data_IF_798694435679
#
_entry.id   IF_798694435679
#
_cell.length_a   1.000
_cell.length_b   1.000
_cell.length_c   1.000
_cell.angle_alpha   90.00
_cell.angle_beta   90.00
_cell.angle_gamma   90.00
#
_symmetry.space_group_name_H-M   'P 1'
#
loop_
_entity.id
_entity.type
_entity.pdbx_description
1 polymer ?
#
# COMPACT_ATOMS: atom_id res chain seq x y z
N UNK A 1 -9.48 11.37 -2.55
CA UNK A 1 -9.74 12.91 -3.03
C UNK A 1 -9.56 12.73 -4.87
N UNK A 2 -10.93 13.51 -5.28
CA UNK A 2 -11.20 13.51 -6.76
C UNK A 2 -10.77 14.89 -7.17
N UNK A 3 -10.46 15.08 -8.14
CA UNK A 3 -10.84 16.81 -8.80
C UNK A 3 -11.10 16.76 -10.42
N UNK A 4 -11.95 17.82 -10.98
CA UNK A 4 -12.47 18.08 -11.81
C UNK A 4 -12.12 19.43 -12.42
N UNK A 5 -12.21 19.91 -13.44
CA UNK A 5 -11.94 21.15 -14.15
C UNK A 5 -13.01 21.42 -15.33
N UNK A 6 -13.62 22.53 -15.38
CA UNK A 6 -14.39 22.77 -16.29
C UNK A 6 -14.19 24.50 -17.18
N UNK A 7 -12.66 24.39 -17.62
CA UNK A 7 -12.18 25.45 -18.57
C UNK A 7 -13.07 25.88 -19.85
N UNK A 8 -13.48 27.08 -19.60
CA UNK A 8 -14.13 27.79 -20.85
C UNK A 8 -15.37 27.35 -20.77
N UNK A 9 -16.18 26.77 -19.54
CA UNK A 9 -17.71 26.51 -20.07
C UNK A 9 -18.39 27.62 -19.09
N UNK A 10 -19.00 28.48 -20.13
CA UNK A 10 -20.13 29.07 -19.25
C UNK A 10 -21.70 28.53 -19.64
N UNK A 11 -22.53 29.30 -18.70
CA UNK A 11 -24.00 28.77 -18.20
C UNK A 11 -24.92 28.94 -19.24
N UNK A 12 -24.37 29.71 -20.47
CA UNK A 12 -25.28 29.40 -21.82
C UNK A 12 -25.60 28.21 -22.27
N UNK A 13 -26.30 27.93 -22.09
CA UNK A 13 -27.43 26.61 -22.70
C UNK A 13 -27.12 25.35 -22.83
N UNK A 14 -26.16 25.27 -21.62
CA UNK A 14 -25.67 23.50 -21.58
C UNK A 14 -25.31 23.26 -20.08
N UNK A 15 -25.99 22.14 -19.33
CA UNK A 15 -25.43 21.88 -18.21
C UNK A 15 -23.82 21.48 -18.37
N UNK A 16 -23.31 22.22 -17.26
CA UNK A 16 -21.77 21.76 -16.72
C UNK A 16 -21.22 20.50 -16.86
N UNK A 17 -20.80 19.27 -17.39
CA UNK A 17 -20.36 18.42 -17.56
C UNK A 17 -19.09 18.16 -16.73
N UNK A 18 -18.75 17.87 -15.52
CA UNK A 18 -17.67 17.44 -14.73
C UNK A 18 -17.37 15.87 -14.88
N UNK A 19 -15.94 15.89 -15.11
CA UNK A 19 -15.35 14.44 -15.50
C UNK A 19 -14.51 14.07 -14.18
N UNK A 20 -14.61 13.71 -12.71
CA UNK A 20 -13.46 13.65 -12.40
C UNK A 20 -12.71 12.92 -12.31
N UNK A 21 -11.39 13.20 -11.38
CA UNK A 21 -10.04 12.28 -12.08
C UNK A 21 -9.68 12.24 -10.25
N UNK A 22 -9.10 11.12 -10.29
CA UNK A 22 -8.47 10.43 -8.86
C UNK A 22 -7.18 11.66 -8.58
N UNK A 23 -6.97 12.09 -7.76
CA UNK A 23 -5.37 13.36 -7.72
C UNK A 23 -4.30 12.32 -7.05
N UNK A 24 -4.94 11.09 -6.19
CA UNK A 24 -3.85 10.41 -5.63
C UNK A 24 -3.31 9.41 -6.22
N UNK A 25 -2.73 8.52 -5.82
CA UNK A 25 -2.21 7.17 -5.95
C UNK A 25 -2.87 6.26 -4.82
N UNK A 26 -3.15 5.70 -5.44
CA UNK A 26 -4.08 3.81 -4.20
C UNK A 26 -2.59 2.92 -4.34
N UNK A 27 -2.21 2.59 -3.10
CA UNK A 27 -1.53 0.81 -2.55
C UNK A 27 -2.05 0.24 -2.01
N UNK A 28 -1.90 -0.98 -2.11
CA UNK A 28 -2.63 -1.90 -1.60
C UNK A 28 -1.89 -3.72 -2.01
N UNK A 29 -2.34 -4.48 -1.29
CA UNK A 29 -1.63 -5.73 -1.61
C UNK A 29 -2.42 -6.83 -1.48
N UNK A 30 -2.34 -7.81 -1.89
CA UNK A 30 -2.44 -9.66 -1.57
C UNK A 30 -1.10 -10.17 -1.89
N UNK A 31 -1.52 -11.48 -1.00
CA UNK A 31 -0.71 -12.20 -0.23
C UNK A 31 -1.15 -13.57 -0.54
N UNK A 32 -0.28 -14.35 -1.28
CA UNK A 32 -0.38 -16.00 -1.15
C UNK A 32 0.72 -16.79 -0.85
N UNK A 33 0.03 -17.94 -0.99
CA UNK A 33 1.57 -18.95 -0.68
C UNK A 33 1.91 -19.42 -2.38
N UNK A 34 3.46 -19.96 -2.17
CA UNK A 34 3.79 -20.77 -3.04
C UNK A 34 4.73 -21.89 -2.95
N UNK A 35 4.53 -23.02 -2.36
CA UNK A 35 3.16 -24.02 -3.44
C UNK A 35 1.88 -23.34 -2.81
N UNK A 36 1.36 -23.89 -3.91
CA UNK A 36 -0.37 -23.45 -3.11
C UNK A 36 -0.55 -24.73 -1.85
N UNK A 37 -1.43 -24.23 -1.13
CA UNK A 37 -1.77 -25.12 0.36
C UNK A 37 -2.83 -25.72 -0.18
N UNK A 38 -2.69 -27.25 -0.11
CA UNK A 38 -3.29 -28.46 -0.37
C UNK A 38 -3.88 -29.11 0.89
N UNK A 39 -2.90 -29.45 1.44
CA UNK A 39 -3.26 -29.81 3.10
C UNK A 39 -4.00 -29.46 4.04
N UNK A 40 -4.75 -29.91 4.77
CA UNK A 40 -5.64 -29.54 5.74
C UNK A 40 -5.10 -28.96 6.99
N UNK A 41 -4.22 -29.24 7.57
CA UNK A 41 -3.26 -28.72 8.35
C UNK A 41 -2.24 -28.61 8.27
N UNK A 42 -1.92 -27.75 6.72
CA UNK A 42 -1.39 -26.68 6.65
C UNK A 42 -2.00 -25.50 6.61
N UNK A 43 -1.15 -24.34 7.79
CA UNK A 43 -1.68 -22.92 7.61
C UNK A 43 -0.96 -21.97 7.75
N UNK A 44 -0.61 -20.87 7.03
CA UNK A 44 0.18 -19.70 7.32
C UNK A 44 -1.10 -18.79 7.91
N UNK A 45 -0.83 -17.45 9.08
CA UNK A 45 -1.53 -17.42 10.03
C UNK A 45 -0.41 -15.73 9.75
N UNK A 46 -1.49 -14.45 9.19
CA UNK A 46 -0.16 -13.27 9.07
C UNK A 46 -0.21 -12.51 10.27
N UNK A 47 0.29 -12.20 10.99
CA UNK A 47 0.14 -11.27 12.21
C UNK A 47 0.51 -9.95 11.95
N UNK A 48 1.30 -9.43 11.25
CA UNK A 48 1.83 -8.49 10.62
C UNK A 48 1.83 -7.87 9.13
N UNK A 49 1.87 -7.12 8.75
CA UNK A 49 2.30 -6.33 7.24
C UNK A 49 2.81 -5.22 7.45
N UNK A 50 3.80 -4.65 7.33
CA UNK A 50 4.25 -3.13 7.55
C UNK A 50 5.03 -2.85 6.54
N UNK A 51 4.61 -1.60 6.06
CA UNK A 51 5.70 -0.07 5.14
C UNK A 51 6.20 0.59 6.03
N UNK A 52 7.36 0.85 5.79
CA UNK A 52 8.67 2.04 6.35
C UNK A 52 9.82 2.26 5.95
N UNK A 53 10.26 3.16 6.37
CA UNK A 53 11.42 3.84 5.29
C UNK A 53 12.67 3.07 6.01
N UNK A 54 13.66 4.04 5.99
CA UNK A 54 14.91 3.84 6.80
C UNK A 54 14.89 2.67 7.63
N UNK A 55 14.22 3.06 8.72
CA UNK A 55 13.85 2.53 9.91
C UNK A 55 12.35 2.07 9.82
N UNK A 56 12.26 0.94 11.01
CA UNK A 56 10.78 0.75 11.13
C UNK A 56 10.16 0.86 11.59
N UNK A 57 10.34 2.06 12.56
CA UNK A 57 9.33 3.25 13.29
C UNK A 57 9.37 4.50 12.17
N UNK A 58 9.57 4.99 11.08
CA UNK A 58 9.92 5.85 10.22
C UNK A 58 8.74 6.13 9.30
N UNK A 59 7.92 6.86 8.96
CA UNK A 59 7.25 7.25 7.63
C UNK A 59 8.27 6.98 6.68
N UNK A 60 7.77 6.78 5.13
CA UNK A 60 7.86 7.06 3.69
C UNK A 60 7.55 8.40 3.16
N UNK A 61 6.38 8.95 3.21
CA UNK A 61 5.87 9.78 2.67
C UNK A 61 6.07 11.26 2.80
N UNK A 62 5.89 12.35 2.41
CA UNK A 62 5.32 13.39 2.55
C UNK A 62 3.58 13.08 2.41
N UNK A 63 3.02 13.96 3.80
CA UNK A 63 1.83 13.66 3.88
C UNK A 63 1.03 15.01 3.32
N UNK A 64 1.72 16.46 3.21
CA UNK A 64 1.53 17.36 2.96
C UNK A 64 1.60 17.60 1.23
N UNK A 65 0.77 18.69 0.58
CA UNK A 65 1.07 19.29 -0.38
C UNK A 65 -0.39 20.17 -0.95
N UNK A 66 0.13 20.90 -2.29
CA UNK A 66 -0.89 21.64 -2.74
C UNK A 66 -1.39 20.85 -4.01
N UNK A 67 -3.05 20.86 -4.24
CA UNK A 67 -3.34 20.34 -5.70
C UNK A 67 -3.98 21.25 -6.32
N UNK A 68 -3.33 21.58 -7.52
CA UNK A 68 -3.29 22.45 -8.90
C UNK A 68 -5.09 22.02 -9.37
N UNK A 69 -6.08 22.44 -8.96
CA UNK A 69 -7.15 21.66 -9.58
C UNK A 69 -7.02 22.05 -10.86
N UNK A 70 -6.50 22.84 -11.50
CA UNK A 70 -6.57 23.52 -13.04
C UNK A 70 -6.06 22.02 -13.79
N UNK A 71 -5.29 21.83 -13.83
CA UNK A 71 -4.11 21.05 -14.21
C UNK A 71 -3.98 19.08 -13.32
N UNK A 72 -4.33 19.63 -12.01
CA UNK A 72 -4.18 18.34 -11.35
C UNK A 72 -2.45 17.76 -10.71
N UNK A 73 -2.15 18.77 -11.33
CA UNK A 73 -0.63 18.79 -10.78
C UNK A 73 -0.26 19.13 -9.51
N UNK A 74 0.58 18.27 -8.31
CA UNK A 74 0.44 18.06 -6.81
C UNK A 74 2.31 19.14 -6.77
N UNK A 75 2.26 20.07 -5.81
CA UNK A 75 3.43 20.53 -5.35
C UNK A 75 3.60 19.81 -3.61
N UNK A 76 4.30 18.92 -3.03
CA UNK A 76 4.30 17.85 -2.33
C UNK A 76 5.31 18.80 -1.20
N UNK A 77 5.05 19.09 0.38
CA UNK A 77 5.77 19.72 1.12
C UNK A 77 6.13 18.79 2.13
N UNK A 78 6.70 19.13 2.97
CA UNK A 78 7.33 18.75 4.53
C UNK A 78 6.63 19.04 5.40
N UNK A 79 5.49 18.84 5.73
CA UNK A 79 5.06 19.09 7.30
C UNK A 79 5.27 18.37 8.89
N UNK A 80 6.72 17.83 8.11
CA UNK A 80 6.99 16.88 9.45
C UNK A 80 5.85 16.24 10.02
N UNK A 81 5.65 15.69 9.26
CA UNK A 81 4.46 14.27 9.57
C UNK A 81 4.76 13.21 8.79
N UNK A 82 5.24 12.28 9.22
CA UNK A 82 5.39 11.06 8.63
C UNK A 82 4.36 9.81 9.24
N UNK A 83 4.05 9.32 8.33
CA UNK A 83 3.41 8.02 8.55
C UNK A 83 3.29 6.74 8.16
N UNK A 84 4.07 5.88 9.36
CA UNK A 84 4.30 4.40 8.32
C UNK A 84 3.35 3.60 8.79
N UNK A 85 2.96 2.55 8.08
CA UNK A 85 1.29 1.77 7.86
C UNK A 85 1.90 0.28 8.24
N UNK A 86 1.07 -0.05 9.41
CA UNK A 86 0.90 -1.63 9.56
C UNK A 86 -0.32 -2.35 9.53
N UNK A 87 -0.38 -3.21 8.63
CA UNK A 87 -1.87 -4.12 8.92
C UNK A 87 -1.60 -5.55 9.55
N UNK A 88 -2.70 -5.74 10.51
CA UNK A 88 -2.98 -6.82 10.97
C UNK A 88 -3.99 -7.36 11.29
N UNK A 89 -4.35 -8.32 12.00
CA UNK A 89 -6.22 -8.94 11.70
C UNK A 89 -6.67 -8.22 12.60
N UNK A 90 -6.60 -7.41 13.58
CA UNK A 90 -7.64 -6.46 14.76
C UNK A 90 -6.87 -5.24 14.25
N UNK A 91 -6.17 -4.62 13.03
CA UNK A 91 -6.37 -3.66 13.31
C UNK A 91 -7.65 -2.36 12.59
N UNK A 92 -7.71 -1.72 12.62
CA UNK A 92 -8.94 -0.33 12.05
C UNK A 92 -9.07 -0.45 10.45
N UNK A 93 -10.18 -0.47 9.99
CA UNK A 93 -10.31 -0.02 8.53
C UNK A 93 -10.10 1.61 8.19
N UNK A 94 -10.38 2.30 9.09
CA UNK A 94 -9.92 3.63 9.23
C UNK A 94 -8.52 4.03 9.51
N UNK A 95 -7.96 3.03 10.41
CA UNK A 95 -6.68 3.35 10.66
C UNK A 95 -6.57 3.95 12.01
N UNK A 96 -5.70 3.13 12.96
CA UNK A 96 -5.64 3.63 14.17
C UNK A 96 -4.37 4.78 14.61
N UNK A 97 -4.74 5.92 14.80
CA UNK A 97 -4.04 7.45 14.12
C UNK A 97 -3.74 7.64 15.35
N UNK A 98 -4.05 7.36 16.75
CA UNK A 98 -3.80 7.66 18.02
C UNK A 98 -2.73 7.31 18.55
N UNK A 99 -1.70 5.90 17.80
CA UNK A 99 -0.88 5.71 18.41
C UNK A 99 0.52 6.26 17.85
N UNK A 100 1.04 7.06 18.64
CA UNK A 100 1.95 8.26 18.72
C UNK A 100 3.13 7.28 19.02
N UNK A 101 4.22 7.18 18.07
CA UNK A 101 5.60 6.58 18.80
C UNK A 101 6.75 7.37 18.95
N UNK A 102 6.28 8.76 19.50
CA UNK A 102 7.36 9.78 20.12
C UNK A 102 7.89 10.81 18.82
N UNK A 103 7.91 12.23 19.85
CA UNK A 103 8.60 12.96 18.77
C UNK A 103 9.53 12.87 18.95
N UNK A 104 10.69 12.84 17.43
CA UNK A 104 12.08 12.99 17.39
C UNK A 104 13.19 14.56 18.05
N UNK A 105 14.01 14.64 18.41
CA UNK A 105 14.97 16.01 18.52
C UNK A 105 14.83 16.89 17.08
N UNK A 106 14.03 16.70 16.23
CA UNK A 106 14.12 17.51 15.27
C UNK A 106 12.89 17.64 14.35
N UNK A 107 12.04 17.30 15.97
CA UNK A 107 10.59 17.81 16.00
C UNK A 107 9.33 17.33 14.92
N UNK A 108 10.02 16.30 14.13
CA UNK A 108 9.37 15.14 13.58
C UNK A 108 8.14 14.37 14.32
N UNK A 109 6.77 14.27 13.74
CA UNK A 109 5.72 13.90 14.66
C UNK A 109 5.48 12.33 13.84
N UNK A 110 6.37 11.01 13.82
CA UNK A 110 6.05 9.78 13.61
C UNK A 110 4.49 9.25 14.25
N UNK A 111 3.78 9.10 13.06
CA UNK A 111 2.06 8.35 13.46
C UNK A 111 2.45 6.96 12.99
N UNK A 112 1.96 5.89 13.98
CA UNK A 112 1.75 4.85 13.31
C UNK A 112 0.14 4.50 12.91
N UNK A 113 0.05 4.10 11.77
CA UNK A 113 -1.32 3.51 11.13
C UNK A 113 -1.50 2.60 11.25
N UNK A 114 -2.26 1.77 12.40
CA UNK A 114 -2.64 0.55 12.08
C UNK A 114 -4.16 -0.13 11.75
N UNK A 115 -4.08 -0.51 10.09
CA UNK A 115 -4.91 -0.93 9.39
C UNK A 115 -5.20 -2.46 9.67
N UNK A 116 -6.35 -2.80 9.03
CA UNK A 116 -7.15 -4.39 9.24
C UNK A 116 -6.80 -4.80 7.77
N UNK A 117 -6.18 -6.35 8.01
CA UNK A 117 -6.47 -7.27 7.24
C UNK A 117 -7.78 -7.57 6.32
N UNK A 118 -7.79 -8.17 5.89
CA UNK A 118 -9.05 -9.25 5.38
C UNK A 118 -9.78 -9.73 6.24
N UNK A 119 -10.53 -10.40 6.20
CA UNK A 119 -11.83 -11.27 7.67
C UNK A 119 -10.90 -12.31 7.75
N UNK A 120 -10.13 -13.05 6.72
CA UNK A 120 -9.68 -14.23 6.63
C UNK A 120 -7.99 -13.79 6.36
N UNK A 121 -7.55 -13.52 7.96
CA UNK A 121 -5.72 -13.47 7.70
C UNK A 121 -4.98 -14.52 7.85
N UNK A 122 -5.33 -15.52 6.83
CA UNK A 122 -5.06 -16.56 6.97
C UNK A 122 -5.04 -18.01 5.83
N UNK A 123 -3.63 -18.54 5.58
CA UNK A 123 -3.95 -18.91 4.31
C UNK A 123 -3.72 -20.50 4.33
N UNK A 124 -4.85 -21.16 4.15
CA UNK A 124 -4.55 -22.76 4.37
C UNK A 124 -5.51 -23.08 2.85
N UNK A 125 -5.87 -24.68 2.64
CA UNK A 125 -6.56 -25.28 1.62
C UNK A 125 -8.00 -24.75 1.23
N UNK A 126 -8.64 -23.49 1.83
CA UNK A 126 -9.87 -23.35 1.45
C UNK A 126 -9.84 -21.67 1.11
N UNK A 127 -8.26 -20.85 1.60
CA UNK A 127 -8.60 -20.08 1.61
C UNK A 127 -6.97 -19.64 1.26
N UNK A 128 -6.69 -19.25 -0.52
CA UNK A 128 -5.53 -18.83 -0.97
C UNK A 128 -5.40 -17.22 -1.21
N UNK A 129 -5.52 -16.68 -0.64
CA UNK A 129 -5.91 -15.00 -0.71
C UNK A 129 -5.77 -14.28 0.80
N UNK A 130 -5.22 -13.51 1.39
CA UNK A 130 -4.94 -12.21 2.11
C UNK A 130 -4.99 -11.12 1.43
N UNK A 131 -6.03 -9.91 1.63
CA UNK A 131 -6.05 -8.67 0.93
C UNK A 131 -5.71 -7.63 2.22
N UNK A 132 -5.76 -6.72 2.00
CA UNK A 132 -5.99 -5.43 3.00
C UNK A 132 -7.71 -5.57 3.32
N UNK A 133 -8.49 -5.06 4.11
CA UNK A 133 -9.58 -4.96 4.29
C UNK A 133 -9.92 -3.96 3.79
N UNK A 134 -11.80 -4.25 3.13
CA UNK A 134 -12.17 -2.81 2.35
C UNK A 134 -11.84 -1.43 3.30
N UNK A 135 -11.40 -0.56 2.24
CA UNK A 135 -10.89 0.40 2.77
C UNK A 135 -9.69 0.71 3.84
N UNK A 136 -9.00 -0.43 3.77
CA UNK A 136 -7.64 -0.55 4.15
C UNK A 136 -6.57 -0.03 3.39
N UNK A 137 -6.68 1.23 2.42
CA UNK A 137 -5.83 1.08 0.96
C UNK A 137 -4.79 2.18 1.72
N UNK A 138 -3.72 2.49 1.35
CA UNK A 138 -3.28 3.68 1.51
C UNK A 138 -3.31 4.77 0.06
N UNK A 139 -3.65 6.09 0.44
CA UNK A 139 -3.41 7.44 -0.43
C UNK A 139 -2.67 8.25 -0.39
N UNK A 140 -1.63 8.24 -1.50
CA UNK A 140 -0.64 9.04 -1.27
C UNK A 140 -0.68 10.28 -2.28
N UNK A 141 -0.29 11.05 -2.19
CA UNK A 141 0.28 11.98 -2.79
C UNK A 141 1.51 11.92 -3.69
N UNK A 142 0.81 12.17 -5.03
CA UNK A 142 2.15 11.89 -6.09
C UNK A 142 3.39 12.89 -5.81
N UNK A 143 4.31 12.19 -5.40
CA UNK A 143 5.73 12.89 -5.25
C UNK A 143 6.78 12.05 -6.08
N UNK A 144 8.27 12.36 -5.33
CA UNK A 144 9.43 11.70 -6.00
C UNK A 144 9.62 10.96 -4.87
N UNK A 145 10.64 9.99 -5.61
CA UNK A 145 10.98 8.94 -5.33
C UNK A 145 11.14 8.85 -3.86
N UNK A 146 10.82 7.96 -3.25
CA UNK A 146 11.15 7.99 -1.19
C UNK A 146 12.99 7.58 -1.33
N UNK A 147 14.18 7.41 -0.69
CA UNK A 147 15.52 6.85 -0.31
C UNK A 147 14.88 5.67 -0.14
N UNK A 148 13.93 5.63 0.98
CA UNK A 148 14.14 4.03 1.51
C UNK A 148 12.49 3.70 0.94
N UNK A 149 12.29 2.32 0.71
CA UNK A 149 10.22 1.73 0.76
C UNK A 149 10.87 0.57 0.96
N UNK A 150 10.50 0.32 2.20
CA UNK A 150 10.59 -1.58 2.55
C UNK A 150 9.26 -2.07 3.67
N UNK A 151 9.54 -3.04 3.52
CA UNK A 151 8.25 -4.17 3.83
C UNK A 151 8.87 -4.84 4.40
N UNK A 152 7.82 -5.81 5.82
CA UNK A 152 8.06 -6.61 6.58
C UNK A 152 6.82 -7.09 6.66
N UNK A 153 7.02 -8.62 6.50
CA UNK A 153 5.66 -9.40 6.91
C UNK A 153 6.26 -10.28 8.53
N UNK A 154 4.94 -10.22 8.54
CA UNK A 154 5.47 -11.49 10.24
C UNK A 154 4.20 -12.59 10.08
N UNK A 155 4.51 -13.70 9.95
CA UNK A 155 3.74 -14.69 9.76
C UNK A 155 3.77 -15.66 10.72
N UNK A 156 2.62 -16.70 10.89
CA UNK A 156 3.55 -18.42 11.29
C UNK A 156 3.05 -19.31 10.19
N UNK A 157 4.10 -20.11 10.36
CA UNK A 157 3.31 -21.33 9.53
C UNK A 157 3.30 -22.40 10.60
N UNK A 158 2.42 -23.09 10.23
CA UNK A 158 1.55 -24.22 11.13
C UNK A 158 1.25 -25.87 10.19
N UNK A 159 2.31 -26.50 10.56
CA UNK A 159 2.08 -27.88 9.92
C UNK A 159 2.01 -29.21 10.64
N UNK A 160 0.92 -29.15 11.10
CA UNK A 160 0.43 -30.38 12.18
C UNK A 160 0.74 -29.78 13.49
N UNK A 161 1.76 -30.59 13.89
CA UNK A 161 1.49 -29.85 15.46
C UNK A 161 3.28 -29.17 15.54
N UNK A 162 3.41 -28.74 14.38
CA UNK A 162 4.61 -27.77 14.39
C UNK A 162 4.21 -26.03 13.98
N UNK A 163 4.81 -25.44 14.88
CA UNK A 163 4.14 -23.67 14.20
C UNK A 163 5.50 -23.17 14.35
N UNK A 164 5.81 -22.27 13.71
CA UNK A 164 7.65 -21.39 13.72
C UNK A 164 6.71 -20.01 13.40
N UNK A 165 7.31 -19.22 13.58
CA UNK A 165 7.04 -17.51 13.18
C UNK A 165 8.00 -17.11 12.63
N UNK A 166 7.92 -16.75 11.38
CA UNK A 166 8.57 -16.10 10.66
C UNK A 166 8.61 -14.46 10.09
N UNK A 167 9.73 -14.10 9.94
CA UNK A 167 9.68 -12.51 9.32
C UNK A 167 10.57 -12.30 8.23
N UNK A 168 9.49 -11.75 7.12
CA UNK A 168 10.78 -11.44 5.89
C UNK A 168 10.73 -10.00 5.96
N UNK A 169 11.73 -9.62 4.73
CA UNK A 169 11.76 -8.69 4.49
C UNK A 169 12.22 -8.04 3.13
N UNK A 170 11.16 -7.34 2.73
CA UNK A 170 12.00 -6.57 1.43
C UNK A 170 11.97 -4.98 0.94
N UNK A 171 13.37 -4.64 -0.06
CA UNK A 171 13.14 -3.46 -0.61
C UNK A 171 12.23 -3.60 -1.41
N UNK A 172 11.14 -2.45 -1.47
CA UNK A 172 10.23 -2.51 -2.67
C UNK A 172 10.56 -1.47 -3.74
N UNK A 173 11.53 -1.02 -3.36
CA UNK A 173 12.58 -0.02 -4.53
C UNK A 173 13.06 -0.51 -5.83
N UNK A 174 13.06 -1.88 -5.48
CA UNK A 174 13.76 -3.16 -6.42
C UNK A 174 13.20 -3.97 -7.23
N UNK A 175 11.71 -3.79 -6.85
CA UNK A 175 10.40 -4.04 -7.50
C UNK A 175 9.74 -3.27 -8.09
N UNK A 176 9.86 -2.14 -8.15
CA UNK A 176 8.86 -0.70 -8.97
C UNK A 176 9.82 -0.55 -10.06
N UNK A 177 8.76 0.01 -10.90
CA UNK A 177 9.51 0.08 -11.99
C UNK A 177 10.58 1.11 -12.50
N UNK A 178 11.22 1.31 -12.72
CA UNK A 178 12.46 2.38 -13.06
C UNK A 178 11.96 3.84 -12.64
N UNK A 179 12.40 4.67 -12.08
CA UNK A 179 12.16 6.30 -11.97
C UNK A 179 12.47 6.82 -12.86
N UNK A 180 11.00 7.54 -13.50
CA UNK A 180 11.70 8.62 -14.54
C UNK A 180 11.21 9.85 -13.61
N UNK A 181 12.39 10.66 -13.53
CA UNK A 181 12.74 12.25 -12.59
C UNK A 181 11.87 12.82 -13.48
N UNK A 182 11.07 12.80 -14.08
CA UNK A 182 9.86 13.88 -15.30
C UNK A 182 8.42 14.20 -14.65
N UNK A 183 8.18 12.61 -14.17
CA UNK A 183 7.25 12.06 -13.47
C UNK A 183 7.46 11.88 -11.93
N UNK A 184 6.07 12.22 -10.94
CA UNK A 184 5.88 11.49 -9.95
C UNK A 184 6.19 9.77 -9.94
N UNK A 185 6.83 9.21 -8.73
CA UNK A 185 7.32 8.00 -8.23
C UNK A 185 5.93 7.18 -8.35
N UNK A 186 4.63 7.60 -7.54
CA UNK A 186 3.64 7.27 -7.84
C UNK A 186 2.28 8.11 -8.38
N UNK A 187 2.05 7.82 -9.69
CA UNK A 187 1.35 8.93 -10.24
C UNK A 187 -0.38 8.65 -9.67
N UNK A 188 -0.81 10.04 -9.97
CA UNK A 188 -2.00 10.31 -9.52
C UNK A 188 -2.82 9.17 -10.48
N UNK A 189 -4.18 8.86 -9.73
CA UNK A 189 -5.13 8.24 -10.58
C UNK A 189 -4.50 6.97 -10.85
N UNK A 190 -3.46 6.47 -10.06
CA UNK A 190 -3.30 5.00 -11.03
C UNK A 190 -3.18 4.47 -9.46
N UNK A 191 -3.65 3.14 -9.67
CA UNK A 191 -3.44 1.87 -8.27
C UNK A 191 -2.04 0.86 -8.24
N UNK A 192 -1.60 0.88 -7.33
CA UNK A 192 -0.43 0.12 -7.13
C UNK A 192 -0.39 -1.11 -5.93
N UNK A 193 -0.62 -2.35 -6.59
CA UNK A 193 -0.80 -3.89 -6.52
C UNK A 193 0.34 -4.42 -5.93
N UNK A 194 0.68 -4.87 -4.54
CA UNK A 194 1.44 -5.74 -4.50
C UNK A 194 1.19 -6.77 -4.12
N UNK A 195 2.03 -8.05 -4.71
CA UNK A 195 1.84 -9.07 -5.10
C UNK A 195 2.83 -10.00 -4.37
N UNK A 196 2.55 -10.26 -2.76
CA UNK A 196 3.14 -11.36 -1.97
C UNK A 196 3.31 -12.49 -1.97
N UNK A 197 4.31 -13.61 -2.51
CA UNK A 197 4.15 -14.72 -2.51
C UNK A 197 5.11 -15.26 -0.93
N UNK A 198 4.47 -15.97 -0.08
CA UNK A 198 5.10 -16.64 1.32
C UNK A 198 5.30 -18.45 0.92
N UNK A 199 6.54 -18.34 1.01
CA UNK A 199 6.68 -19.59 0.96
C UNK A 199 6.29 -20.50 1.85
N UNK A 200 6.31 -21.59 1.43
CA UNK A 200 5.93 -22.72 3.23
C UNK A 200 7.44 -23.08 3.46
N UNK A 201 8.51 -22.89 2.69
CA UNK A 201 9.95 -23.00 3.41
C UNK A 201 10.41 -21.66 3.45
N UNK A 202 10.17 -21.05 4.80
CA UNK A 202 10.46 -19.59 4.67
C UNK A 202 11.85 -18.83 4.00
N UNK A 203 12.79 -19.36 4.05
CA UNK A 203 13.95 -19.06 3.26
C UNK A 203 13.76 -18.36 1.64
N UNK A 204 12.35 -18.68 0.91
CA UNK A 204 11.68 -17.87 0.11
C UNK A 204 11.34 -17.36 -0.34
N UNK A 205 11.23 -15.56 -0.66
CA UNK A 205 9.84 -14.55 -0.43
C UNK A 205 10.34 -14.08 -1.55
N UNK A 206 8.84 -13.77 -2.64
CA UNK A 206 8.82 -13.30 -4.04
C UNK A 206 7.84 -12.38 -3.91
N UNK A 207 7.87 -11.10 -4.59
CA UNK A 207 6.94 -10.43 -4.54
C UNK A 207 7.08 -9.50 -6.24
N UNK A 208 5.80 -8.92 -6.80
CA UNK A 208 5.73 -8.82 -7.87
C UNK A 208 4.72 -7.58 -7.77
N UNK A 209 4.45 -6.30 -8.52
CA UNK A 209 4.07 -5.54 -8.60
C UNK A 209 3.11 -5.28 -9.97
N UNK A 210 1.47 -4.74 -9.50
CA UNK A 210 0.82 -4.37 -10.36
C UNK A 210 0.29 -3.38 -11.05
N UNK A 211 0.40 -2.54 -12.10
CA UNK A 211 0.04 -0.98 -11.55
C UNK A 211 -0.97 -0.58 -12.68
N UNK A 212 -2.01 0.13 -12.47
CA UNK A 212 -2.79 0.56 -13.46
C UNK A 212 -3.73 1.49 -13.09
N UNK A 213 -5.04 1.65 -13.98
CA UNK A 213 -5.85 2.96 -13.55
C UNK A 213 -6.81 2.99 -12.54
N UNK A 214 -6.64 3.68 -11.59
CA UNK A 214 -7.89 3.67 -10.49
C UNK A 214 -9.21 3.84 -10.81
N UNK A 215 -9.71 3.89 -11.81
CA UNK A 215 -10.80 3.85 -12.67
C UNK A 215 -11.39 2.47 -12.61
N UNK A 216 -12.38 1.81 -11.93
CA UNK A 216 -12.75 0.77 -11.51
C UNK A 216 -13.06 -0.32 -13.02
N UNK A 217 -12.52 -0.26 -13.63
CA UNK A 217 -11.97 -1.09 -14.99
C UNK A 217 -10.65 -1.88 -14.38
N UNK A 218 -11.03 -3.34 -13.93
CA UNK A 218 -9.71 -4.37 -13.12
C UNK A 218 -8.78 -4.11 -14.27
N UNK A 219 -7.35 -3.55 -13.59
CA UNK A 219 -5.71 -3.82 -14.04
C UNK A 219 -6.01 -4.88 -13.96
N UNK A 220 -5.99 -5.79 -15.30
CA UNK A 220 -4.94 -7.46 -15.60
C UNK A 220 -4.14 -6.78 -16.46
N UNK A 221 -2.74 -6.67 -15.76
CA UNK A 221 -1.93 -6.31 -15.88
C UNK A 221 -1.06 -8.10 -15.08
N UNK A 222 -0.94 -8.84 -16.36
CA UNK A 222 0.60 -10.01 -15.15
C UNK A 222 1.72 -9.16 -16.19
N UNK A 223 2.69 -8.30 -14.96
CA UNK A 223 3.88 -8.46 -15.70
C UNK A 223 5.10 -9.91 -15.40
N UNK A 224 4.61 -10.73 -16.33
CA UNK A 224 5.94 -11.84 -16.50
C UNK A 224 7.16 -11.02 -16.34
N UNK A 225 7.63 -11.30 -15.16
CA UNK A 225 9.08 -11.12 -15.70
C UNK A 225 9.39 -12.58 -15.73
#
# INVERSE_FOLDING_TARGET
>A
MVYANAEGKTKTDNPVKFTFKHALARLSFDITANPKIEEKDVVIKVKEVKLYGDKENKGIFLMGGHLNLKTGGWSPYDNHTKWFYTWTPNGKVEGDENVKEDVNENGEEYKKIIYKLSEHPQLDHTNDKITNAADSYIYIIPQQKPANFKLKIVYTVQQGGFEETVKVYKNLLDILPPDDSNYPFFQGGKAYVFHFKLSLDPVKFDVKTTVGNWIGNEVKDEITI
#
